data_IF_511258392785
#
_entry.id   IF_511258392785
#
_cell.length_a   1.000
_cell.length_b   1.000
_cell.length_c   1.000
_cell.angle_alpha   90.00
_cell.angle_beta   90.00
_cell.angle_gamma   90.00
#
_symmetry.space_group_name_H-M   'P 1'
#
loop_
_entity.id
_entity.type
_entity.pdbx_description
1 polymer ?
#
# COMPACT_ATOMS: atom_id res chain seq x y z
N UNK A 1 11.81 -4.20 -5.15
CA UNK A 1 13.41 -3.17 -5.44
C UNK A 1 12.67 -2.11 -6.07
N UNK A 2 13.43 -1.09 -5.49
CA UNK A 2 13.65 0.63 -4.91
C UNK A 2 12.17 0.77 -4.13
N UNK A 3 10.91 0.44 -4.66
CA UNK A 3 10.14 0.98 -4.38
C UNK A 3 9.71 0.71 -2.65
N UNK A 4 9.98 -0.20 -2.40
CA UNK A 4 10.44 -1.11 -1.32
C UNK A 4 11.55 -0.47 -0.30
N UNK A 5 12.13 0.03 -0.82
CA UNK A 5 13.78 0.16 -0.36
C UNK A 5 13.46 1.79 0.16
N UNK A 6 12.44 2.53 -0.72
CA UNK A 6 11.98 3.94 -0.82
C UNK A 6 11.40 3.77 0.53
N UNK A 7 10.04 3.12 0.54
CA UNK A 7 9.20 3.28 1.92
C UNK A 7 9.89 3.25 2.92
N UNK A 8 11.03 2.17 2.97
CA UNK A 8 11.94 1.95 4.08
C UNK A 8 12.79 2.76 4.54
N UNK A 9 13.27 4.17 3.78
CA UNK A 9 14.23 5.12 3.72
C UNK A 9 13.34 5.74 4.27
N UNK A 10 12.20 6.44 4.29
CA UNK A 10 12.22 7.83 3.76
C UNK A 10 10.35 7.80 4.95
N UNK A 11 9.72 6.41 5.04
CA UNK A 11 8.54 6.55 5.64
C UNK A 11 7.22 7.54 5.49
N UNK A 12 6.64 8.30 6.25
CA UNK A 12 5.80 9.22 6.10
C UNK A 12 6.33 10.46 5.59
N UNK A 13 7.80 10.51 5.51
CA UNK A 13 8.41 11.94 4.65
C UNK A 13 7.75 11.30 2.96
N UNK A 14 7.50 10.37 2.44
CA UNK A 14 6.96 10.31 1.15
C UNK A 14 5.03 10.36 0.83
N UNK A 15 4.39 11.10 2.01
CA UNK A 15 2.83 11.10 2.37
C UNK A 15 2.56 11.79 0.85
N UNK A 16 3.12 13.20 0.47
CA UNK A 16 2.47 13.19 -0.55
C UNK A 16 2.80 13.26 -1.94
N UNK A 17 3.68 12.32 -2.07
CA UNK A 17 4.08 10.84 -3.16
C UNK A 17 3.00 10.13 -3.17
N UNK A 18 2.16 9.43 -2.34
CA UNK A 18 2.29 8.14 -2.00
C UNK A 18 0.81 7.87 -2.76
N UNK A 19 0.13 9.29 -3.00
CA UNK A 19 -1.16 8.41 -3.92
C UNK A 19 -0.80 8.31 -5.59
N UNK A 20 0.08 8.88 -5.74
CA UNK A 20 0.62 8.37 -7.37
C UNK A 20 0.80 7.42 -7.22
N UNK A 21 1.95 6.97 -6.24
CA UNK A 21 2.64 5.30 -6.30
C UNK A 21 1.17 4.47 -5.90
N UNK A 22 0.30 4.94 -4.88
CA UNK A 22 -0.30 3.74 -4.80
C UNK A 22 -0.94 2.90 -5.74
N UNK A 23 -1.41 4.13 -6.55
CA UNK A 23 -2.13 3.81 -7.97
C UNK A 23 -1.51 2.73 -8.76
N UNK A 24 -0.27 3.34 -8.88
CA UNK A 24 0.98 2.37 -9.90
C UNK A 24 0.86 1.32 -9.43
N UNK A 25 1.20 1.23 -8.08
CA UNK A 25 1.33 -0.23 -7.25
C UNK A 25 0.09 -0.97 -7.42
N UNK A 26 -0.97 -0.34 -7.02
CA UNK A 26 -2.21 -1.72 -7.39
C UNK A 26 -2.44 -1.90 -8.49
N UNK A 27 -2.60 -0.99 -9.54
CA UNK A 27 -2.29 -1.32 -10.84
C UNK A 27 -1.20 -2.29 -11.72
N UNK A 28 -0.08 -2.51 -10.90
CA UNK A 28 0.98 -3.53 -11.05
C UNK A 28 0.75 -4.45 -10.48
N UNK A 29 0.13 -4.89 -9.09
CA UNK A 29 0.03 -5.89 -8.51
C UNK A 29 -1.22 -6.48 -9.07
N UNK A 30 -1.96 -5.94 -9.43
CA UNK A 30 -3.21 -6.51 -10.57
C UNK A 30 -2.89 -7.20 -11.83
N UNK A 31 -1.99 -7.34 -12.50
CA UNK A 31 -1.77 -7.55 -13.98
C UNK A 31 -0.93 -9.43 -13.56
N UNK A 32 -1.32 -9.92 -14.97
CA UNK A 32 -1.12 -11.11 -14.96
C UNK A 32 0.57 -11.87 -14.72
N UNK A 33 1.34 -10.55 -15.14
CA UNK A 33 2.93 -11.13 -15.45
C UNK A 33 3.38 -11.18 -14.16
N UNK A 34 3.96 -12.65 -13.59
CA UNK A 34 3.77 -13.01 -11.87
C UNK A 34 5.40 -11.98 -11.69
N UNK A 35 6.16 -11.93 -12.31
CA UNK A 35 7.41 -10.72 -11.73
C UNK A 35 7.04 -9.44 -11.48
N UNK A 36 6.47 -8.40 -12.38
CA UNK A 36 6.00 -7.64 -11.89
C UNK A 36 5.02 -7.33 -10.69
N UNK A 37 3.80 -8.28 -10.83
CA UNK A 37 2.88 -8.55 -9.46
C UNK A 37 3.47 -9.10 -8.04
N UNK A 38 4.58 -9.60 -8.25
CA UNK A 38 4.97 -10.12 -7.14
C UNK A 38 6.10 -8.80 -6.51
N UNK A 39 6.77 -8.59 -7.47
CA UNK A 39 7.84 -7.01 -7.26
C UNK A 39 6.83 -5.61 -6.51
N UNK A 40 5.56 -5.46 -7.25
CA UNK A 40 4.52 -4.30 -6.72
C UNK A 40 4.25 -5.02 -5.55
N UNK A 41 3.65 -5.86 -5.25
CA UNK A 41 3.30 -6.59 -3.64
C UNK A 41 4.26 -6.93 -2.97
N UNK A 42 5.48 -6.93 -2.73
CA UNK A 42 6.35 -6.94 -2.05
C UNK A 42 6.73 -5.02 -1.60
N UNK A 43 6.57 -3.81 -2.75
CA UNK A 43 6.77 -3.06 -2.50
C UNK A 43 5.46 -2.41 -1.71
N UNK A 44 4.16 -2.97 -2.03
CA UNK A 44 2.94 -2.54 -0.85
C UNK A 44 3.17 -3.30 0.31
N UNK A 45 3.71 -4.18 0.61
CA UNK A 45 3.63 -5.01 1.97
C UNK A 45 4.80 -3.76 2.53
N UNK A 46 6.06 -3.65 2.18
CA UNK A 46 6.89 -2.45 2.85
C UNK A 46 6.16 -1.26 3.00
N UNK A 47 4.89 -0.32 2.16
CA UNK A 47 4.72 0.82 2.58
C UNK A 47 3.61 0.44 3.67
N UNK A 48 2.62 -0.61 3.85
CA UNK A 48 2.30 -0.61 4.87
C UNK A 48 2.56 -1.01 6.27
N UNK A 49 4.42 -1.56 6.25
CA UNK A 49 4.84 -1.93 7.46
C UNK A 49 5.54 -0.60 8.09
N UNK A 50 5.79 0.51 6.92
CA UNK A 50 6.82 1.57 7.13
C UNK A 50 6.29 3.36 6.83
N UNK A 51 5.00 3.10 6.87
CA UNK A 51 4.15 4.33 6.91
C UNK A 51 3.11 4.10 7.98
N UNK A 52 2.83 5.52 8.49
CA UNK A 52 1.76 5.42 9.36
C UNK A 52 0.65 5.30 8.70
N UNK A 53 -1.09 4.06 9.28
CA UNK A 53 -1.83 3.72 9.02
C UNK A 53 -2.39 4.92 8.79
N UNK A 54 -2.37 5.67 10.10
CA UNK A 54 -3.29 7.05 10.33
C UNK A 54 -3.57 7.71 8.94
N UNK A 55 -2.23 7.72 8.15
CA UNK A 55 -2.40 8.46 6.86
C UNK A 55 -2.58 7.74 5.55
N UNK A 56 -2.09 6.37 5.72
CA UNK A 56 -2.06 5.55 4.41
C UNK A 56 -3.93 5.34 4.41
N UNK A 57 -4.61 4.71 5.22
CA UNK A 57 -6.20 4.27 5.37
C UNK A 57 -6.70 5.45 4.60
N UNK A 58 -7.17 6.36 4.87
CA UNK A 58 -7.91 7.03 4.07
C UNK A 58 -7.13 7.45 2.36
N UNK A 59 -6.22 7.02 2.15
CA UNK A 59 -5.89 7.43 0.85
C UNK A 59 -5.73 5.43 0.25
N UNK A 60 -6.16 4.75 1.38
CA UNK A 60 -6.49 3.57 0.24
C UNK A 60 -7.98 3.56 -0.20
N UNK A 61 -8.78 4.20 0.83
CA UNK A 61 -10.15 4.39 0.31
C UNK A 61 -10.94 4.06 -0.79
N UNK A 62 -10.42 5.01 -2.10
CA UNK A 62 -10.75 4.85 -3.07
C UNK A 62 -10.69 3.39 -3.59
N UNK A 63 -9.53 2.75 -3.75
CA UNK A 63 -8.90 1.73 -4.20
C UNK A 63 -9.78 0.45 -3.34
N UNK A 64 -10.21 0.23 -2.49
CA UNK A 64 -11.56 -0.75 -1.68
C UNK A 64 -12.64 -0.67 -2.73
N UNK A 65 -12.79 0.55 -3.28
CA UNK A 65 -13.87 0.49 -4.01
C UNK A 65 -14.14 1.19 -5.60
N UNK A 66 -12.64 0.56 -6.17
CA UNK A 66 -12.43 0.55 -7.08
C UNK A 66 -13.08 -0.19 -8.22
N UNK A 67 -13.60 -0.49 -9.36
CA UNK A 67 -14.68 -1.02 -10.01
C UNK A 67 -13.68 -2.37 -10.78
N UNK A 68 -12.31 -2.27 -10.54
CA UNK A 68 -11.34 -3.43 -11.04
C UNK A 68 -11.66 -4.85 -9.67
N UNK A 69 -11.94 -5.57 -9.97
CA UNK A 69 -11.86 -6.52 -8.75
C UNK A 69 -10.51 -7.18 -8.18
N UNK A 70 -9.56 -6.71 -9.16
CA UNK A 70 -8.29 -7.31 -8.29
C UNK A 70 -7.21 -6.20 -8.28
N UNK A 71 -7.32 -4.77 -7.72
CA UNK A 71 -7.36 -3.85 -7.38
C UNK A 71 -7.89 -4.26 -6.15
N UNK A 72 -9.50 -3.81 -6.12
CA UNK A 72 -10.08 -3.85 -4.88
C UNK A 72 -9.69 -5.36 -3.92
N UNK A 73 -8.85 -6.17 -4.10
CA UNK A 73 -8.57 -7.37 -3.19
C UNK A 73 -6.98 -7.16 -3.05
N UNK A 74 -6.17 -6.34 -3.81
CA UNK A 74 -4.82 -6.11 -3.46
C UNK A 74 -5.12 -5.00 -2.41
N UNK A 75 -5.53 -4.05 -2.17
CA UNK A 75 -6.53 -3.14 -1.69
C UNK A 75 -6.70 -3.57 -0.24
N UNK A 76 -7.77 -4.28 -0.23
CA UNK A 76 -8.61 -4.96 1.15
C UNK A 76 -7.48 -5.98 1.69
N UNK A 77 -6.42 -5.95 1.37
CA UNK A 77 -5.42 -7.12 1.61
C UNK A 77 -4.73 -6.33 2.02
N UNK A 78 -4.15 -5.07 1.81
CA UNK A 78 -3.07 -3.79 2.32
C UNK A 78 -3.71 -3.17 3.37
N UNK A 79 -5.64 -2.88 3.58
CA UNK A 79 -6.12 -2.76 4.26
C UNK A 79 -5.98 -3.55 5.48
N UNK A 80 -6.32 -4.37 5.36
CA UNK A 80 -6.36 -5.31 6.54
C UNK A 80 -4.96 -5.86 7.12
N UNK A 81 -3.82 -5.61 6.42
CA UNK A 81 -2.31 -5.47 6.82
C UNK A 81 -2.18 -4.53 8.05
N UNK A 82 -2.49 -3.66 7.76
CA UNK A 82 -2.35 -2.04 8.14
C UNK A 82 -3.19 -1.94 9.98
N UNK A 83 -4.33 -2.65 9.74
CA UNK A 83 -5.24 -2.28 11.02
C UNK A 83 -4.40 -3.32 11.96
N UNK A 84 -3.51 -3.85 12.63
CA UNK A 84 -2.89 -4.31 13.57
C UNK A 84 -2.16 -2.78 14.65
N UNK A 85 -1.52 -2.19 12.99
CA UNK A 85 -0.38 -1.15 13.15
C UNK A 85 -1.51 -0.36 14.39
N UNK A 86 -2.69 0.54 13.16
CA UNK A 86 -3.65 1.20 13.64
C UNK A 86 -3.77 1.13 14.92
N UNK A 87 -4.21 -0.20 15.16
CA UNK A 87 -4.45 -0.07 16.68
C UNK A 87 -3.47 0.27 17.78
N UNK A 88 -2.47 -0.16 17.65
CA UNK A 88 -1.07 0.31 18.30
C UNK A 88 -1.15 1.73 18.43
N UNK A 89 -0.78 2.05 17.23
CA UNK A 89 -0.49 3.46 17.09
C UNK A 89 -1.69 4.67 17.91
N UNK A 90 -3.32 4.10 18.06
CA UNK A 90 -4.21 5.05 18.16
C UNK A 90 -4.38 4.28 19.76
N UNK A 91 -3.75 3.37 20.51
CA UNK A 91 -3.56 2.84 21.61
C UNK A 91 -2.12 3.33 22.78
N UNK A 92 -1.51 4.08 22.33
CA UNK A 92 -0.90 4.50 22.94
C UNK A 92 -0.79 6.27 23.02
#
# INVERSE_FOLDING_TARGET
MTCADIFKAYGDLMVDSIDLLLLQLFLKASQDKRFVCEAAEAALISMTSWISPLVLLPRMQPYLKNRNPRIRAKASVCFSKSVPRLVSECLT
#
